data_IF_788501814066
#
_entry.id   IF_788501814066
#
_cell.length_a   1.000
_cell.length_b   1.000
_cell.length_c   1.000
_cell.angle_alpha   90.00
_cell.angle_beta   90.00
_cell.angle_gamma   90.00
#
_symmetry.space_group_name_H-M   'P 1'
#
loop_
_entity.id
_entity.type
_entity.pdbx_description
1 polymer ?
#
# COMPACT_ATOMS: atom_id res chain seq x y z
N UNK A 1 -6.91 22.46 -16.69
CA UNK A 1 -5.20 21.94 -16.69
C UNK A 1 -5.26 21.26 -14.92
N UNK A 2 -5.39 21.90 -14.19
CA UNK A 2 -5.33 21.02 -12.48
C UNK A 2 -5.54 19.67 -12.43
N UNK A 3 -6.47 19.74 -13.18
CA UNK A 3 -7.56 17.90 -13.15
C UNK A 3 -5.93 17.21 -13.27
N UNK A 4 -5.01 17.56 -15.00
CA UNK A 4 -4.36 16.79 -15.60
C UNK A 4 -2.85 16.51 -14.69
N UNK A 5 -2.55 17.61 -13.44
CA UNK A 5 -1.94 17.74 -12.83
C UNK A 5 -1.78 16.36 -11.92
N UNK A 6 -3.47 16.87 -11.30
CA UNK A 6 -3.79 15.98 -10.13
C UNK A 6 -3.75 14.65 -10.30
N UNK A 7 -3.88 14.09 -12.09
CA UNK A 7 -3.85 12.73 -12.58
C UNK A 7 -2.40 12.03 -12.68
N UNK A 8 -1.75 12.92 -12.99
CA UNK A 8 -0.43 12.19 -13.07
C UNK A 8 0.52 12.54 -11.98
N UNK A 9 0.03 13.53 -11.00
CA UNK A 9 0.23 13.40 -9.45
C UNK A 9 -0.20 11.77 -8.92
N UNK A 10 -1.37 11.59 -8.80
CA UNK A 10 -1.74 10.70 -8.54
C UNK A 10 -0.91 8.98 -9.35
N UNK A 11 -1.12 8.81 -10.72
CA UNK A 11 -0.52 8.43 -11.44
C UNK A 11 1.27 8.02 -11.02
N UNK A 12 2.02 9.11 -10.69
CA UNK A 12 3.35 8.97 -10.35
C UNK A 12 3.06 8.28 -8.66
N UNK A 13 2.33 8.62 -7.77
CA UNK A 13 2.28 8.18 -6.68
C UNK A 13 2.57 6.75 -6.51
N UNK A 14 1.39 6.37 -7.27
CA UNK A 14 1.71 4.60 -7.33
C UNK A 14 2.41 4.46 -8.08
N UNK A 15 2.83 4.58 -8.97
CA UNK A 15 4.22 4.30 -9.54
C UNK A 15 5.48 4.08 -8.55
N UNK A 16 5.58 5.30 -7.52
CA UNK A 16 7.04 5.12 -7.20
C UNK A 16 6.59 3.88 -5.87
N UNK A 17 5.07 3.96 -5.19
CA UNK A 17 4.56 2.66 -4.58
C UNK A 17 4.87 1.35 -4.80
N UNK A 18 4.77 1.44 -6.25
CA UNK A 18 5.43 -0.31 -6.72
C UNK A 18 7.10 0.30 -6.87
N UNK A 19 7.34 0.80 -7.54
CA UNK A 19 8.83 0.93 -7.22
C UNK A 19 9.14 0.64 -5.94
N UNK A 20 8.97 1.15 -4.71
CA UNK A 20 9.24 0.87 -3.46
C UNK A 20 9.26 -0.78 -3.12
N UNK A 21 7.93 -0.95 -3.57
CA UNK A 21 7.17 -2.81 -3.49
C UNK A 21 8.19 -3.85 -4.01
N UNK A 22 8.26 -3.02 -5.20
CA UNK A 22 10.09 -4.09 -5.87
C UNK A 22 11.05 -4.04 -5.54
N UNK A 23 11.57 -3.00 -4.66
CA UNK A 23 12.80 -2.77 -4.35
C UNK A 23 12.57 -3.49 -2.92
N UNK A 24 11.79 -3.64 -2.37
CA UNK A 24 11.43 -4.30 -0.90
C UNK A 24 11.39 -5.70 -1.67
N UNK A 25 10.80 -6.38 -2.32
CA UNK A 25 11.07 -7.15 -3.17
C UNK A 25 12.04 -8.24 -3.39
N UNK A 26 13.17 -7.21 -4.11
CA UNK A 26 14.19 -7.76 -4.22
C UNK A 26 15.17 -7.67 -3.02
N UNK A 27 15.24 -7.63 -1.93
CA UNK A 27 15.97 -7.64 -0.81
C UNK A 27 15.66 -8.54 -0.34
N UNK A 28 13.85 -9.35 -0.14
CA UNK A 28 13.47 -10.42 0.77
C UNK A 28 12.82 -9.25 2.03
N UNK A 29 12.57 -8.31 1.88
CA UNK A 29 12.42 -7.23 3.14
C UNK A 29 10.25 -7.11 2.80
N UNK A 30 10.08 -7.88 2.31
CA UNK A 30 8.61 -7.80 1.80
C UNK A 30 8.18 -7.93 3.43
N UNK A 31 7.36 -7.29 4.04
CA UNK A 31 6.57 -6.83 5.19
C UNK A 31 5.57 -7.85 4.98
N UNK A 32 5.28 -8.62 6.22
CA UNK A 32 3.87 -9.59 5.94
C UNK A 32 2.81 -8.52 5.66
N UNK A 33 1.73 -9.21 4.97
CA UNK A 33 0.64 -8.81 4.48
C UNK A 33 -0.16 -8.24 5.16
N UNK A 34 -0.46 -9.13 5.97
CA UNK A 34 -1.63 -8.76 7.54
C UNK A 34 -1.14 -7.62 8.09
N UNK A 35 -0.15 -7.29 8.73
CA UNK A 35 0.91 -6.34 9.07
C UNK A 35 1.03 -5.02 8.73
N UNK A 36 0.93 -5.14 7.41
CA UNK A 36 1.66 -4.17 6.04
C UNK A 36 -0.31 -3.42 6.03
N UNK A 37 -1.02 -4.20 6.18
CA UNK A 37 -2.46 -3.57 6.24
C UNK A 37 -2.94 -2.96 7.65
N UNK A 38 -2.61 -3.84 8.45
CA UNK A 38 -2.90 -2.74 10.07
C UNK A 38 -2.27 -1.79 10.12
N UNK A 39 -1.13 -2.02 9.48
CA UNK A 39 -0.32 -0.49 9.71
C UNK A 39 -0.46 0.66 8.72
N UNK A 40 -1.34 0.31 7.82
CA UNK A 40 -1.86 1.47 6.60
C UNK A 40 -2.69 2.40 7.55
N UNK A 41 -3.57 1.63 8.19
CA UNK A 41 -4.77 2.13 9.15
C UNK A 41 -4.46 2.84 10.48
N UNK A 42 -2.75 2.34 10.94
CA UNK A 42 -2.98 2.50 12.38
C UNK A 42 -1.69 3.86 12.29
N UNK A 43 -0.89 3.95 11.42
CA UNK A 43 -0.09 4.82 10.87
C UNK A 43 -0.96 5.85 11.20
N UNK A 44 -2.09 6.51 10.67
CA UNK A 44 -2.84 7.67 10.75
C UNK A 44 -3.76 7.72 12.02
N UNK A 45 -4.33 6.60 12.46
CA UNK A 45 -5.16 6.50 13.81
C UNK A 45 -4.78 6.50 14.83
N UNK A 46 -3.51 6.07 15.15
CA UNK A 46 -2.93 6.24 16.59
C UNK A 46 -2.29 7.76 16.84
N UNK A 47 -1.47 8.28 16.02
CA UNK A 47 -1.29 9.54 15.70
C UNK A 47 -2.35 10.46 15.92
N UNK A 48 -3.49 10.67 15.29
CA UNK A 48 -4.60 11.54 15.80
C UNK A 48 -5.47 11.29 16.70
N UNK A 49 -5.77 10.34 17.37
CA UNK A 49 -6.24 9.81 18.63
C UNK A 49 -5.05 10.14 20.02
N UNK A 50 -3.74 9.88 19.74
CA UNK A 50 -2.93 10.38 20.38
C UNK A 50 -2.95 11.65 20.71
N UNK A 51 -2.94 12.68 19.93
CA UNK A 51 -2.28 13.98 19.58
C UNK A 51 -3.41 14.39 19.05
N UNK A 52 -4.22 15.31 20.06
CA UNK A 52 -5.75 15.69 19.31
C UNK A 52 -5.29 17.16 18.55
N UNK A 53 -3.73 17.89 19.07
CA UNK A 53 -3.61 18.88 17.89
C UNK A 53 -2.53 18.54 16.89
N UNK A 54 -2.34 17.75 16.29
CA UNK A 54 -1.89 17.52 15.08
C UNK A 54 -1.04 18.60 14.25
N UNK A 55 -0.41 19.01 13.89
CA UNK A 55 0.03 20.41 12.83
C UNK A 55 -0.24 19.54 11.51
N UNK A 56 -0.63 19.76 10.92
CA UNK A 56 -1.43 19.97 9.33
C UNK A 56 -0.45 19.24 8.12
N UNK A 57 1.12 19.49 8.52
CA UNK A 57 2.50 19.14 7.73
C UNK A 57 2.50 17.84 8.39
N UNK A 58 2.25 17.48 9.44
CA UNK A 58 2.32 16.23 9.98
C UNK A 58 1.72 15.28 9.52
N UNK A 59 0.14 15.72 9.11
CA UNK A 59 -0.84 14.86 8.93
C UNK A 59 -0.80 14.43 7.76
N UNK A 60 -0.17 15.38 6.75
CA UNK A 60 0.07 15.77 5.62
C UNK A 60 1.30 14.41 5.18
N UNK A 61 1.98 14.41 5.98
CA UNK A 61 3.73 13.28 5.84
C UNK A 61 2.63 11.89 5.99
N UNK A 62 1.74 11.80 7.34
CA UNK A 62 1.09 10.60 7.88
C UNK A 62 0.38 9.94 6.95
N UNK A 63 -0.59 10.58 6.06
CA UNK A 63 -1.42 10.38 4.80
C UNK A 63 -0.78 10.04 3.95
N UNK A 64 0.54 10.65 3.43
CA UNK A 64 1.10 10.37 2.46
C UNK A 64 1.77 8.82 2.84
N UNK A 65 2.63 8.19 3.42
CA UNK A 65 3.17 7.29 4.27
C UNK A 65 2.03 5.99 4.46
N UNK A 66 1.16 6.74 4.72
CA UNK A 66 -0.50 5.46 4.45
C UNK A 66 -0.70 4.97 3.06
N UNK A 67 -0.88 6.05 2.27
CA UNK A 67 -0.79 5.64 0.81
C UNK A 67 -0.12 4.99 0.00
N UNK A 68 1.45 5.16 0.48
CA UNK A 68 2.16 4.41 -0.25
C UNK A 68 2.25 2.80 0.37
N UNK A 69 2.32 2.79 1.91
CA UNK A 69 1.50 1.34 2.73
C UNK A 69 0.55 0.63 1.98
N UNK A 70 -0.55 1.46 1.26
CA UNK A 70 -1.60 1.08 0.84
C UNK A 70 -1.26 0.42 -0.48
N UNK A 71 -0.21 1.06 -1.59
CA UNK A 71 -0.20 0.57 -2.61
C UNK A 71 1.24 -0.63 -2.65
N UNK A 72 1.93 -0.80 -1.56
CA UNK A 72 2.72 -1.53 -1.13
C UNK A 72 1.98 -3.42 -0.68
N UNK A 73 0.67 -2.81 0.00
CA UNK A 73 -0.15 -3.86 0.68
C UNK A 73 -0.58 -5.07 -0.66
N UNK A 74 -0.97 -3.44 -1.42
CA UNK A 74 -1.98 -4.22 -2.89
C UNK A 74 -1.66 -4.70 -3.80
N UNK A 75 0.43 -4.27 -3.52
CA UNK A 75 1.56 -4.83 -4.57
C UNK A 75 1.59 -6.71 -4.20
N UNK A 76 2.11 -6.36 -2.51
CA UNK A 76 2.50 -7.32 -2.39
C UNK A 76 0.99 -8.60 -2.53
N UNK A 77 -0.22 -8.43 -2.27
CA UNK A 77 -1.39 -9.07 -2.27
C UNK A 77 -1.21 -9.52 -3.96
N UNK A 78 -1.18 -8.84 -4.93
CA UNK A 78 -0.80 -9.13 -5.74
C UNK A 78 0.11 -10.32 -6.38
N UNK A 79 1.33 -10.14 -5.94
CA UNK A 79 2.25 -11.12 -5.95
C UNK A 79 2.14 -12.43 -5.68
N UNK A 80 1.23 -12.36 -4.59
CA UNK A 80 0.95 -13.83 -3.53
C UNK A 80 0.38 -14.07 -4.67
N UNK A 81 -1.01 -13.73 -5.60
CA UNK A 81 -1.97 -14.42 -6.09
C UNK A 81 -1.32 -14.55 -6.86
N UNK A 82 -0.31 -13.84 -7.82
CA UNK A 82 0.13 -14.35 -9.48
C UNK A 82 1.25 -15.32 -8.70
N UNK A 83 1.77 -15.77 -7.42
CA UNK A 83 2.50 -16.82 -6.94
C UNK A 83 1.54 -17.88 -6.41
N UNK A 84 0.53 -17.88 -6.17
CA UNK A 84 -0.54 -19.15 -5.83
C UNK A 84 -0.19 -18.97 -4.31
N UNK A 85 0.10 -18.31 -3.77
CA UNK A 85 0.93 -18.60 -2.27
C UNK A 85 0.13 -17.82 -1.52
N UNK A 86 -1.81 -17.76 -1.92
CA UNK A 86 -2.63 -16.80 -1.21
C UNK A 86 -3.34 -18.09 -0.67
N UNK A 87 -2.91 -18.28 0.91
CA UNK A 87 -3.86 -19.08 2.56
C UNK A 87 -4.97 -17.97 1.94
N UNK A 88 -6.16 -18.85 1.68
CA UNK A 88 -7.76 -18.97 1.65
C UNK A 88 -8.45 -18.50 0.80
N UNK A 89 -8.27 -18.51 -0.50
CA UNK A 89 -8.87 -18.34 -1.75
C UNK A 89 -8.79 -19.81 -2.22
N UNK A 90 -10.48 -20.34 -1.89
CA UNK A 90 -10.68 -21.67 -2.72
C UNK A 90 -9.74 -21.92 -4.47
N UNK A 91 -9.42 -22.13 -4.77
CA UNK A 91 -8.27 -22.43 -5.89
C UNK A 91 -9.66 -22.52 -7.19
N UNK A 92 -10.00 -21.52 -7.47
CA UNK A 92 -11.51 -20.99 -8.66
C UNK A 92 -10.46 -21.60 -9.77
N UNK A 93 -10.73 -23.18 -10.10
CA UNK A 93 -9.98 -23.71 -10.96
C UNK A 93 -10.17 -22.95 -12.65
N UNK A 94 -9.01 -22.88 -12.68
CA UNK A 94 -8.79 -22.72 -14.36
C UNK A 94 -9.44 -23.57 -15.19
N UNK A 95 -10.97 -23.20 -14.97
CA UNK A 95 -11.23 -24.08 -16.01
C UNK A 95 -10.83 -24.35 -17.73
N UNK A 96 -9.85 -24.79 -17.98
CA UNK A 96 -9.23 -25.36 -19.34
C UNK A 96 -10.44 -26.17 -20.10
N UNK A 97 -11.09 -24.91 -21.05
CA UNK A 97 -11.45 -26.06 -21.83
C UNK A 97 -11.54 -24.70 -23.40
#
# INVERSE_FOLDING_TARGET
>A
MLKLILIAGIIGFVLLGVGITHLLEKNNWLPNRWITGLLVFLIILVPSMVFPQLPNEIKFVLYFLSGILAVVFFETTRGLLERNEYKGIVKTQTKRK
#
